data_IF_732536466759
#
_entry.id   IF_732536466759
#
_cell.length_a   1.000
_cell.length_b   1.000
_cell.length_c   1.000
_cell.angle_alpha   90.00
_cell.angle_beta   90.00
_cell.angle_gamma   90.00
#
_symmetry.space_group_name_H-M   'P 1'
#
loop_
_entity.id
_entity.type
_entity.pdbx_description
1 polymer ?
#
# COMPACT_ATOMS: atom_id res chain seq x y z
N UNK A 1 20.73 -12.86 -26.20
CA UNK A 1 20.24 -11.85 -25.80
C UNK A 1 20.23 -12.09 -24.56
N UNK A 2 20.64 -10.53 -23.69
CA UNK A 2 20.91 -10.71 -22.06
C UNK A 2 19.40 -10.39 -21.59
N UNK A 3 18.92 -10.64 -21.10
CA UNK A 3 17.48 -10.93 -20.12
C UNK A 3 17.46 -8.91 -19.88
N UNK A 4 18.51 -9.00 -18.42
CA UNK A 4 18.58 -7.48 -18.13
C UNK A 4 19.29 -6.55 -19.27
N UNK A 5 18.74 -5.42 -18.87
CA UNK A 5 19.40 -4.29 -19.58
C UNK A 5 21.18 -3.97 -18.67
N UNK A 6 21.98 -3.14 -19.34
CA UNK A 6 22.95 -2.78 -19.09
C UNK A 6 23.16 -1.86 -17.75
N UNK A 7 21.72 -1.22 -17.52
CA UNK A 7 21.94 -0.17 -16.36
C UNK A 7 21.00 -0.79 -15.26
N UNK A 8 20.70 -2.12 -15.63
CA UNK A 8 20.02 -2.80 -14.27
C UNK A 8 20.97 -2.94 -13.17
N UNK A 9 20.48 -2.41 -11.52
CA UNK A 9 20.96 -2.33 -10.81
C UNK A 9 21.76 -3.76 -10.32
N UNK A 10 23.03 -3.62 -9.91
CA UNK A 10 24.23 -4.77 -9.50
C UNK A 10 24.65 -4.91 -8.16
N UNK A 11 24.63 -5.05 -6.76
CA UNK A 11 25.06 -4.74 -5.79
C UNK A 11 26.90 -5.33 -5.99
N UNK A 12 27.25 -6.42 -6.79
CA UNK A 12 28.54 -7.16 -7.13
C UNK A 12 29.04 -6.15 -8.00
N UNK A 13 28.62 -4.64 -8.87
CA UNK A 13 29.46 -3.90 -9.57
C UNK A 13 28.49 -2.76 -9.17
N UNK A 14 28.90 -2.15 -8.39
CA UNK A 14 28.24 -0.55 -8.27
C UNK A 14 29.38 0.57 -9.31
N UNK A 15 28.57 1.39 -9.97
CA UNK A 15 29.81 2.21 -10.19
C UNK A 15 30.07 3.46 -9.70
N UNK A 16 31.22 3.87 -9.88
CA UNK A 16 31.73 5.07 -8.82
C UNK A 16 30.57 5.46 -9.33
N UNK A 17 30.06 6.47 -8.32
CA UNK A 17 29.03 7.29 -7.75
C UNK A 17 29.63 8.97 -7.61
N UNK A 18 29.60 9.92 -8.71
CA UNK A 18 30.02 11.20 -7.82
C UNK A 18 29.27 12.09 -7.06
N UNK A 19 30.18 12.74 -5.95
CA UNK A 19 29.54 13.37 -4.96
C UNK A 19 28.26 13.97 -5.15
N UNK A 20 27.34 14.30 -4.72
CA UNK A 20 26.18 14.64 -4.60
C UNK A 20 26.68 16.56 -4.54
N UNK A 21 25.91 17.49 -5.48
CA UNK A 21 26.79 18.71 -5.96
C UNK A 21 26.69 19.69 -4.79
N UNK A 22 27.63 20.59 -4.00
CA UNK A 22 27.46 20.82 -2.68
C UNK A 22 26.41 21.98 -2.80
N UNK A 23 25.94 22.13 -1.41
CA UNK A 23 25.09 22.88 -0.89
C UNK A 23 23.71 22.73 -1.20
N UNK A 24 23.31 21.57 -1.60
CA UNK A 24 21.85 21.15 -2.19
C UNK A 24 21.00 21.17 -0.08
N UNK A 25 21.23 21.76 0.10
CA UNK A 25 20.12 22.24 1.35
C UNK A 25 18.88 23.07 0.67
N UNK A 26 18.25 22.40 -0.31
CA UNK A 26 17.17 22.95 -0.75
C UNK A 26 15.82 22.93 -0.22
N UNK A 27 14.86 23.64 -0.26
CA UNK A 27 14.01 24.09 0.87
C UNK A 27 13.07 22.34 0.99
N UNK A 28 13.57 21.43 0.19
CA UNK A 28 12.97 19.94 0.34
C UNK A 28 13.40 19.28 1.39
N UNK A 29 14.66 19.74 1.71
CA UNK A 29 15.57 18.83 2.89
C UNK A 29 15.00 19.50 4.37
N UNK A 30 14.21 20.78 4.14
CA UNK A 30 13.27 21.67 5.00
C UNK A 30 12.10 20.93 5.44
N UNK A 31 11.65 20.59 4.25
CA UNK A 31 10.11 20.26 4.45
C UNK A 31 10.01 18.71 4.40
N UNK A 32 10.89 17.91 4.70
CA UNK A 32 10.39 16.14 5.49
C UNK A 32 11.30 15.40 4.18
N UNK A 33 11.55 15.66 2.92
CA UNK A 33 11.45 14.68 2.06
C UNK A 33 13.51 13.72 2.32
N UNK A 34 14.00 14.60 3.38
CA UNK A 34 15.01 14.20 3.75
C UNK A 34 15.58 14.71 4.98
N UNK A 35 14.42 14.78 5.61
CA UNK A 35 14.30 15.11 7.12
C UNK A 35 14.47 13.71 8.32
N UNK A 36 14.88 13.16 8.05
CA UNK A 36 15.51 11.47 8.52
C UNK A 36 16.60 10.73 8.00
N UNK A 37 16.57 9.30 8.54
CA UNK A 37 18.31 8.88 7.96
C UNK A 37 18.19 8.41 7.04
N UNK A 38 19.10 8.67 6.39
CA UNK A 38 19.64 7.96 5.39
C UNK A 38 19.80 6.75 5.75
N UNK A 39 19.47 6.09 5.03
CA UNK A 39 19.14 4.04 5.04
C UNK A 39 20.60 3.67 4.04
N UNK A 40 21.14 2.97 4.95
CA UNK A 40 22.66 2.41 4.58
C UNK A 40 22.29 1.04 3.15
N UNK A 41 22.77 1.24 2.47
CA UNK A 41 22.76 -0.44 1.40
C UNK A 41 23.06 -1.11 2.00
N UNK A 42 22.62 -2.24 2.19
CA UNK A 42 22.68 -3.57 2.89
C UNK A 42 22.48 -4.67 2.07
N UNK A 43 22.98 -5.82 2.16
CA UNK A 43 22.42 -6.89 1.15
C UNK A 43 21.80 -8.05 2.52
N UNK A 44 21.39 -7.52 3.31
CA UNK A 44 20.23 -8.20 3.99
C UNK A 44 18.94 -9.13 3.53
N UNK A 45 19.21 -10.12 3.74
CA UNK A 45 17.77 -10.68 3.07
C UNK A 45 16.23 -10.82 4.57
N UNK A 46 15.89 -10.20 4.04
CA UNK A 46 14.55 -9.56 5.29
C UNK A 46 13.34 -9.85 4.61
N UNK A 47 12.09 -10.43 5.29
CA UNK A 47 10.82 -10.61 4.59
C UNK A 47 10.43 -9.22 5.22
N UNK A 48 9.85 -8.08 4.19
CA UNK A 48 8.67 -7.18 4.53
C UNK A 48 7.47 -8.28 5.20
N UNK A 49 7.13 -8.51 6.77
CA UNK A 49 6.02 -9.14 7.16
C UNK A 49 4.88 -8.46 6.70
N UNK A 50 4.49 -7.32 6.85
CA UNK A 50 3.29 -6.10 6.64
C UNK A 50 2.90 -6.45 4.99
N UNK A 51 3.62 -6.37 4.56
CA UNK A 51 3.42 -6.44 2.97
C UNK A 51 3.21 -8.27 2.31
N UNK A 52 4.16 -8.85 3.43
CA UNK A 52 3.46 -10.66 2.85
C UNK A 52 2.37 -10.77 3.59
N UNK A 53 1.62 -10.17 4.68
CA UNK A 53 0.37 -10.70 4.86
C UNK A 53 -0.21 -10.12 4.31
N UNK A 54 -0.56 -8.53 3.12
CA UNK A 54 -1.21 -8.28 2.06
C UNK A 54 -2.37 -9.72 1.68
N UNK A 55 -1.53 -10.40 1.35
CA UNK A 55 -2.63 -11.27 0.44
C UNK A 55 -2.31 -12.75 1.44
N UNK A 56 -3.30 -13.31 1.12
CA UNK A 56 -3.37 -14.84 1.34
C UNK A 56 -3.06 -16.24 0.78
N UNK A 57 -2.73 -17.04 0.98
CA UNK A 57 -2.86 -18.60 -0.41
C UNK A 57 -3.71 -18.59 -0.76
N UNK A 58 -4.81 -18.89 -0.44
CA UNK A 58 -6.10 -18.63 0.00
C UNK A 58 -6.37 -17.73 -1.95
N UNK A 59 -6.01 -16.61 -1.50
CA UNK A 59 -6.87 -15.24 -2.34
C UNK A 59 -5.81 -15.63 -3.65
N UNK A 60 -4.55 -16.09 -3.54
CA UNK A 60 -3.58 -16.29 -4.54
C UNK A 60 -3.76 -17.09 -5.31
N UNK A 61 -4.36 -18.75 -4.93
CA UNK A 61 -4.99 -19.62 -5.50
C UNK A 61 -5.79 -19.38 -6.87
N UNK A 62 -7.12 -18.73 -5.66
CA UNK A 62 -8.14 -18.00 -6.41
C UNK A 62 -8.16 -17.72 -7.84
N UNK A 63 -6.78 -17.00 -7.53
CA UNK A 63 -6.42 -15.77 -8.61
C UNK A 63 -6.15 -16.52 -10.15
N UNK A 64 -5.36 -17.68 -9.81
CA UNK A 64 -4.66 -18.61 -10.66
C UNK A 64 -5.50 -19.02 -11.85
N UNK A 65 -7.17 -19.35 -11.07
CA UNK A 65 -8.13 -19.75 -12.54
C UNK A 65 -8.59 -18.46 -13.31
N UNK A 66 -8.28 -17.02 -12.76
CA UNK A 66 -8.91 -16.37 -13.61
C UNK A 66 -7.85 -15.99 -14.39
N UNK A 67 -7.84 -15.65 -16.09
CA UNK A 67 -6.86 -15.34 -17.05
C UNK A 67 -7.00 -14.22 -17.42
N UNK A 68 -7.38 -13.14 -16.81
CA UNK A 68 -7.47 -11.74 -17.25
C UNK A 68 -6.68 -10.78 -16.45
N UNK A 69 -5.97 -10.42 -16.46
CA UNK A 69 -5.06 -9.36 -15.11
C UNK A 69 -5.43 -9.15 -14.00
N UNK A 70 -4.40 -10.30 -12.92
CA UNK A 70 -4.89 -10.35 -11.97
C UNK A 70 -4.28 -9.04 -11.32
N UNK A 71 -4.78 -8.62 -10.04
CA UNK A 71 -4.59 -7.76 -8.93
C UNK A 71 -3.29 -7.54 -8.46
N UNK A 72 -2.26 -8.50 -8.97
CA UNK A 72 -1.07 -8.83 -8.55
C UNK A 72 -0.18 -8.28 -9.63
N UNK A 73 -0.78 -8.91 -10.85
CA UNK A 73 0.55 -8.53 -11.91
C UNK A 73 0.55 -6.52 -12.27
N UNK A 74 -0.68 -6.22 -11.82
CA UNK A 74 -1.14 -4.19 -11.80
C UNK A 74 -0.10 -3.90 -10.08
N UNK A 75 -0.06 -4.70 -9.41
CA UNK A 75 1.34 -4.34 -7.99
C UNK A 75 2.29 -4.90 -8.71
N UNK A 76 3.21 -6.16 -8.69
CA UNK A 76 3.98 -6.40 -8.67
C UNK A 76 4.40 -7.77 -9.76
N UNK A 77 5.29 -7.59 -10.63
CA UNK A 77 5.82 -8.87 -11.24
C UNK A 77 7.31 -9.38 -11.09
N UNK A 78 7.96 -10.10 -11.57
CA UNK A 78 9.48 -10.00 -11.65
C UNK A 78 9.98 -8.89 -12.35
N UNK A 79 9.45 -8.38 -13.40
CA UNK A 79 10.40 -7.04 -13.97
C UNK A 79 10.08 -5.85 -13.07
N UNK A 80 9.00 -5.56 -12.39
CA UNK A 80 8.25 -4.29 -11.99
C UNK A 80 7.44 -4.28 -11.02
N UNK A 81 7.95 -3.74 -9.85
CA UNK A 81 6.64 -3.06 -8.88
C UNK A 81 6.16 -1.66 -9.33
N UNK A 82 4.93 -1.41 -9.39
CA UNK A 82 4.13 -0.31 -9.13
C UNK A 82 3.12 -0.27 -8.21
N UNK A 83 3.19 1.28 -8.06
CA UNK A 83 2.05 1.62 -7.08
C UNK A 83 1.05 2.46 -8.23
N UNK A 84 -0.44 2.37 -7.97
CA UNK A 84 -1.85 2.80 -8.85
C UNK A 84 -2.40 3.84 -7.44
N UNK A 85 -2.62 5.01 -7.74
CA UNK A 85 -3.22 5.86 -6.78
C UNK A 85 -5.06 6.39 -7.70
N UNK A 86 -5.82 5.80 -7.08
CA UNK A 86 -7.47 6.14 -7.79
C UNK A 86 -7.51 7.17 -8.52
N UNK A 87 -8.67 7.83 -8.92
CA UNK A 87 -8.72 9.24 -9.03
C UNK A 87 -9.14 9.62 -7.69
N UNK A 88 -9.16 10.85 -7.50
CA UNK A 88 -9.69 12.14 -6.29
C UNK A 88 -11.60 11.66 -6.58
N UNK A 89 -12.30 11.49 -7.24
CA UNK A 89 -13.57 11.26 -7.23
C UNK A 89 -13.97 9.73 -6.59
N UNK A 90 -13.11 9.24 -6.92
CA UNK A 90 -13.07 7.61 -6.51
C UNK A 90 -12.82 7.31 -4.97
N UNK A 91 -11.87 8.21 -4.38
CA UNK A 91 -11.46 8.67 -2.92
C UNK A 91 -12.45 9.04 -2.35
N UNK A 92 -13.42 10.28 -3.27
CA UNK A 92 -14.54 11.22 -2.39
C UNK A 92 -15.38 10.26 -2.05
N UNK A 93 -16.27 9.19 -3.41
CA UNK A 93 -17.05 8.30 -3.25
C UNK A 93 -17.24 7.04 -1.96
N UNK A 94 -15.45 6.49 -1.89
CA UNK A 94 -15.15 5.77 -0.60
C UNK A 94 -15.55 6.93 0.93
N UNK A 95 -15.29 8.33 1.24
CA UNK A 95 -15.53 8.83 1.76
C UNK A 95 -16.68 8.95 2.60
N UNK A 96 -17.16 9.39 1.30
CA UNK A 96 -18.93 9.25 1.58
C UNK A 96 -19.84 8.12 1.92
N UNK A 97 -19.45 6.93 1.71
CA UNK A 97 -20.03 6.14 2.03
C UNK A 97 -19.51 5.64 3.56
N UNK A 98 -17.73 5.88 3.74
CA UNK A 98 -17.81 5.26 5.01
C UNK A 98 -18.34 6.80 5.87
N UNK A 99 -18.97 8.05 5.72
CA UNK A 99 -19.82 8.87 6.21
C UNK A 99 -21.05 9.13 6.75
N UNK A 100 -21.73 8.06 5.45
CA UNK A 100 -22.93 7.67 5.55
C UNK A 100 -22.96 6.51 6.77
N UNK A 101 -22.10 5.80 6.78
CA UNK A 101 -21.97 4.31 7.71
C UNK A 101 -21.66 5.06 9.06
N UNK A 102 -21.11 5.71 9.61
CA UNK A 102 -20.51 5.52 10.69
C UNK A 102 -20.83 7.26 11.15
N UNK A 103 -20.65 8.53 10.22
CA UNK A 103 -21.43 9.58 10.53
C UNK A 103 -22.85 9.44 10.33
N UNK A 104 -23.62 9.55 9.34
CA UNK A 104 -25.02 9.64 9.31
C UNK A 104 -25.67 8.38 9.74
N UNK A 105 -25.34 6.89 10.61
CA UNK A 105 -25.89 6.02 10.89
C UNK A 105 -26.37 6.07 12.05
N UNK A 106 -25.28 6.30 12.85
CA UNK A 106 -25.42 6.36 14.46
C UNK A 106 -26.73 7.91 14.90
N UNK A 107 -26.55 9.15 13.86
CA UNK A 107 -27.41 10.06 14.11
C UNK A 107 -28.84 9.45 13.88
N UNK A 108 -29.31 8.44 12.59
CA UNK A 108 -30.40 7.64 12.15
C UNK A 108 -30.89 7.00 13.33
N UNK A 109 -29.81 6.10 14.06
CA UNK A 109 -30.51 5.33 15.04
C UNK A 109 -31.30 6.10 16.52
N UNK A 110 -30.21 6.71 17.05
CA UNK A 110 -30.75 8.37 17.94
C UNK A 110 -32.47 8.55 17.28
N UNK A 111 -32.04 8.98 16.33
CA UNK A 111 -33.68 9.76 15.61
C UNK A 111 -34.60 8.43 15.56
N UNK A 112 -34.08 7.47 15.27
CA UNK A 112 -35.40 6.17 15.82
C UNK A 112 -35.70 5.91 17.05
N UNK A 113 -34.81 5.73 17.94
CA UNK A 113 -35.24 6.03 19.76
C UNK A 113 -35.89 7.11 19.79
N UNK A 114 -36.01 8.63 19.25
CA UNK A 114 -36.47 9.43 19.91
C UNK A 114 -37.90 9.21 19.18
N UNK A 115 -38.21 8.76 17.74
CA UNK A 115 -39.29 8.54 17.48
C UNK A 115 -40.19 7.41 17.75
N UNK A 116 -39.93 6.29 18.78
CA UNK A 116 -39.70 5.06 19.68
C UNK A 116 -40.95 6.09 21.03
N UNK A 117 -39.86 6.75 21.62
CA UNK A 117 -40.44 7.68 22.57
C UNK A 117 -41.39 8.59 22.49
N UNK A 118 -41.34 9.50 21.51
CA UNK A 118 -42.66 10.23 20.94
C UNK A 118 -43.73 9.32 20.64
N UNK A 119 -43.78 7.70 20.00
CA UNK A 119 -44.38 7.55 19.61
C UNK A 119 -44.97 6.78 21.01
N UNK A 120 -44.42 6.35 21.91
CA UNK A 120 -45.39 5.56 23.20
C UNK A 120 -45.40 6.90 23.99
N UNK A 121 -45.22 8.09 24.15
CA UNK A 121 -45.72 9.15 24.63
C UNK A 121 -47.80 9.05 23.99
N UNK A 122 -47.34 9.55 22.88
CA UNK A 122 -48.82 9.47 21.77
C UNK A 122 -49.66 8.13 22.59
N UNK A 123 -49.09 7.21 22.93
CA UNK A 123 -50.43 5.85 23.42
C UNK A 123 -50.96 6.04 24.54
N UNK A 124 -50.26 7.06 25.06
CA UNK A 124 -50.96 7.72 26.81
C UNK A 124 -52.92 8.65 26.20
N UNK A 125 -53.74 8.10 27.30
CA UNK A 125 -54.80 9.06 26.98
C UNK A 125 -54.46 10.30 26.84
N UNK A 126 -55.38 11.47 26.12
CA UNK A 126 -55.59 12.64 25.83
C UNK A 126 -54.05 13.43 25.69
N UNK A 127 -53.66 13.34 24.83
CA UNK A 127 -52.53 13.47 24.22
C UNK A 127 -51.87 13.54 22.75
N UNK A 128 -53.13 14.62 22.54
CA UNK A 128 -52.79 14.55 20.90
C UNK A 128 -51.67 15.76 20.43
N UNK A 129 -51.12 16.32 21.60
CA UNK A 129 -50.29 17.41 21.23
C UNK A 129 -48.89 16.71 21.05
N UNK A 130 -48.35 15.12 20.86
CA UNK A 130 -47.22 14.91 20.18
C UNK A 130 -47.27 14.53 18.60
N UNK A 131 -48.57 14.28 17.90
CA UNK A 131 -48.64 13.89 16.45
C UNK A 131 -48.22 14.60 15.76
N UNK A 132 -47.87 16.01 15.68
CA UNK A 132 -47.48 17.22 14.68
C UNK A 132 -45.78 16.79 15.08
N UNK A 133 -45.25 16.66 16.26
CA UNK A 133 -43.48 16.63 16.70
C UNK A 133 -43.21 15.06 16.07
N UNK A 134 -44.40 13.75 16.32
CA UNK A 134 -43.38 12.57 15.21
C UNK A 134 -43.73 12.88 14.05
N UNK A 135 -44.30 13.30 13.05
CA UNK A 135 -44.88 13.69 11.62
C UNK A 135 -43.63 14.34 11.68
N UNK A 136 -42.96 15.60 11.78
CA UNK A 136 -41.43 15.95 11.11
C UNK A 136 -40.69 15.20 11.67
N UNK A 137 -40.57 14.63 13.29
CA UNK A 137 -39.44 13.72 12.99
C UNK A 137 -39.45 12.77 12.84
N UNK A 138 -40.24 12.01 12.16
CA UNK A 138 -40.12 10.77 10.97
C UNK A 138 -39.82 11.96 9.73
N UNK A 139 -40.00 12.95 9.39
CA UNK A 139 -40.19 13.50 8.19
C UNK A 139 -38.29 14.04 7.75
N UNK A 140 -37.73 14.64 8.95
CA UNK A 140 -36.48 14.38 9.18
C UNK A 140 -35.65 13.08 8.76
N UNK A 141 -36.02 12.21 9.55
CA UNK A 141 -35.38 10.55 9.59
C UNK A 141 -35.55 10.20 8.41
N UNK A 142 -36.37 10.54 7.76
CA UNK A 142 -36.66 9.52 6.15
C UNK A 142 -35.63 10.61 5.35
N UNK A 143 -35.42 11.95 5.64
CA UNK A 143 -34.29 12.57 4.94
C UNK A 143 -32.89 12.35 5.48
N UNK A 144 -32.50 11.97 6.54
CA UNK A 144 -31.07 11.38 6.70
C UNK A 144 -30.79 9.95 5.97
N UNK A 145 -32.01 8.84 6.17
CA UNK A 145 -31.56 8.14 5.26
C UNK A 145 -31.58 8.38 3.74
N UNK A 146 -32.49 8.95 3.41
CA UNK A 146 -32.43 9.27 1.67
C UNK A 146 -30.59 9.95 1.80
N UNK A 147 -30.20 10.56 2.82
CA UNK A 147 -28.79 10.87 2.12
C UNK A 147 -27.97 10.20 2.58
N UNK A 148 -28.31 9.05 3.46
CA UNK A 148 -27.16 8.27 3.89
C UNK A 148 -27.43 7.57 2.25
N UNK A 149 -28.42 6.78 2.12
CA UNK A 149 -28.51 5.85 1.06
C UNK A 149 -27.94 6.25 -0.62
N UNK A 150 -28.18 8.06 -0.87
CA UNK A 150 -27.50 8.62 -2.34
C UNK A 150 -25.79 8.27 -2.00
N UNK A 151 -25.36 8.80 -0.73
CA UNK A 151 -23.85 8.61 -0.48
C UNK A 151 -23.71 7.19 -0.55
N UNK A 152 -23.89 6.40 -0.13
CA UNK A 152 -23.48 5.07 -0.35
C UNK A 152 -24.15 4.36 -1.52
N UNK A 153 -24.81 4.83 -1.94
CA UNK A 153 -25.21 4.17 -3.69
C UNK A 153 -24.38 3.60 -4.59
N UNK A 154 -23.35 5.28 -4.79
CA UNK A 154 -22.22 4.92 -6.00
C UNK A 154 -21.23 3.96 -5.63
N UNK A 155 -21.07 4.04 -4.29
CA UNK A 155 -19.70 2.70 -3.84
C UNK A 155 -20.01 1.53 -3.91
N UNK A 156 -21.54 1.25 -3.72
CA UNK A 156 -22.36 -0.27 -4.46
C UNK A 156 -22.16 -0.39 -5.81
N UNK A 157 -22.68 0.59 -6.35
CA UNK A 157 -22.44 0.25 -7.69
C UNK A 157 -21.00 -0.15 -8.12
N UNK A 158 -19.95 0.86 -8.23
CA UNK A 158 -18.62 0.57 -8.11
C UNK A 158 -18.26 -0.87 -7.65
N UNK A 159 -18.77 -1.25 -6.16
CA UNK A 159 -18.16 -2.54 -5.72
C UNK A 159 -18.78 -4.08 -6.68
N UNK A 160 -19.52 -3.74 -6.69
CA UNK A 160 -20.61 -4.90 -7.64
C UNK A 160 -21.14 -5.09 -9.11
N UNK A 161 -21.47 -3.61 -9.42
CA UNK A 161 -21.68 -3.45 -11.10
C UNK A 161 -20.57 -3.47 -12.18
N UNK A 162 -18.94 -2.64 -11.63
CA UNK A 162 -18.10 -2.05 -12.02
C UNK A 162 -17.26 -3.35 -12.96
N UNK A 163 -16.92 -4.52 -11.89
CA UNK A 163 -16.35 -5.90 -11.92
C UNK A 163 -16.92 -6.96 -12.73
N UNK A 164 -18.39 -6.46 -12.77
CA UNK A 164 -19.34 -7.13 -13.69
C UNK A 164 -19.47 -7.10 -15.36
N UNK A 165 -19.39 -5.77 -15.09
CA UNK A 165 -19.43 -4.94 -16.80
C UNK A 165 -17.66 -5.01 -17.10
N UNK A 166 -16.72 -5.27 -16.13
CA UNK A 166 -15.19 -5.58 -16.46
C UNK A 166 -15.10 -4.07 -17.12
N UNK A 167 -15.82 -2.99 -15.59
CA UNK A 167 -14.89 -1.17 -15.93
C UNK A 167 -13.83 -1.01 -14.88
N UNK A 168 -13.22 -0.74 -15.78
CA UNK A 168 -11.14 -0.80 -15.52
C UNK A 168 -11.86 0.89 -14.78
N UNK A 169 -11.17 0.85 -14.00
CA UNK A 169 -11.18 2.11 -12.67
C UNK A 169 -9.91 2.98 -13.16
N UNK A 170 -9.94 4.01 -14.05
CA UNK A 170 -9.00 4.74 -14.05
C UNK A 170 -7.91 5.69 -13.37
N UNK A 171 -7.03 4.41 -12.43
CA UNK A 171 -5.98 4.53 -11.89
C UNK A 171 -4.55 4.91 -12.51
N UNK A 172 -4.02 6.19 -11.35
CA UNK A 172 -2.90 6.55 -12.18
C UNK A 172 -2.06 5.69 -11.70
N UNK A 173 -0.69 5.67 -12.25
CA UNK A 173 0.66 5.53 -12.02
C UNK A 173 1.26 6.43 -10.97
N UNK A 174 1.92 6.16 -9.89
CA UNK A 174 2.59 6.98 -8.96
C UNK A 174 3.79 6.93 -8.86
N UNK A 175 4.67 5.75 -8.83
CA UNK A 175 5.92 5.18 -9.00
C UNK A 175 5.83 3.72 -9.60
N UNK A 176 7.07 3.83 -10.79
CA UNK A 176 7.48 2.28 -10.87
C UNK A 176 9.13 2.46 -10.50
N UNK A 177 9.18 0.68 -9.44
CA UNK A 177 10.60 0.13 -9.83
C UNK A 177 11.00 -1.09 -10.79
N UNK A 178 11.66 -1.03 -11.66
CA UNK A 178 11.71 -1.76 -12.80
C UNK A 178 13.10 -2.51 -12.54
N UNK A 179 12.98 -4.29 -12.09
CA UNK A 179 14.16 -4.61 -11.97
C UNK A 179 15.06 -4.82 -13.41
N UNK A 180 14.21 -4.90 -14.50
CA UNK A 180 14.94 -5.41 -15.68
C UNK A 180 15.59 -4.19 -16.15
N UNK A 181 15.36 -3.24 -15.78
CA UNK A 181 16.12 -1.87 -16.60
C UNK A 181 16.96 -1.13 -15.73
N UNK A 182 16.53 -1.60 -14.19
CA UNK A 182 17.23 -0.47 -12.98
C UNK A 182 16.96 0.55 -12.83
N UNK A 183 15.52 0.69 -13.69
CA UNK A 183 14.84 2.41 -13.31
C UNK A 183 13.90 2.66 -11.76
N UNK A 184 13.91 3.89 -11.55
CA UNK A 184 12.96 4.36 -10.61
C UNK A 184 12.31 5.45 -11.57
N UNK A 185 10.75 5.26 -12.10
CA UNK A 185 10.51 6.03 -12.54
C UNK A 185 8.98 6.30 -11.26
N UNK A 186 8.79 7.93 -11.42
CA UNK A 186 7.89 8.50 -10.75
C UNK A 186 6.78 9.35 -11.78
N UNK A 187 5.92 9.40 -11.10
CA UNK A 187 5.07 9.88 -12.43
C UNK A 187 4.09 11.13 -11.35
N UNK A 188 3.36 12.09 -12.19
CA UNK A 188 2.38 12.95 -11.52
C UNK A 188 1.15 13.14 -12.60
N UNK A 189 0.11 12.69 -11.64
CA UNK A 189 -1.41 12.94 -12.25
C UNK A 189 -1.02 11.88 -13.26
N UNK A 190 -0.45 10.58 -13.68
CA UNK A 190 -0.21 9.77 -14.96
C UNK A 190 0.17 10.24 -15.39
N UNK A 191 1.13 10.89 -15.65
CA UNK A 191 2.09 11.73 -16.86
C UNK A 191 3.99 11.38 -16.12
N UNK A 192 4.92 10.86 -16.69
CA UNK A 192 6.15 10.89 -16.65
C UNK A 192 6.61 12.16 -15.63
N UNK A 193 7.12 11.79 -14.60
CA UNK A 193 7.57 13.11 -14.08
C UNK A 193 9.03 13.12 -14.29
N UNK A 194 10.16 12.16 -13.94
CA UNK A 194 11.41 11.39 -13.95
C UNK A 194 11.69 10.45 -13.96
N UNK A 195 12.79 9.85 -14.70
CA UNK A 195 13.36 8.43 -14.40
C UNK A 195 14.71 8.09 -14.39
N UNK A 196 14.74 7.75 -13.56
CA UNK A 196 16.51 7.56 -12.98
C UNK A 196 17.16 5.97 -12.52
N UNK A 197 18.17 5.94 -12.90
CA UNK A 197 18.46 4.58 -12.61
C UNK A 197 19.12 3.94 -10.67
N UNK A 198 18.33 3.06 -10.35
CA UNK A 198 18.18 2.94 -9.02
C UNK A 198 19.39 3.43 -8.33
N UNK A 199 20.43 3.21 -8.61
CA UNK A 199 21.87 3.21 -8.24
C UNK A 199 22.43 5.16 -7.53
N UNK A 200 21.03 5.78 -8.24
CA UNK A 200 21.15 7.60 -8.07
C UNK A 200 20.25 7.85 -6.95
N UNK A 201 19.90 7.11 -6.35
CA UNK A 201 18.98 7.07 -5.07
C UNK A 201 19.35 6.84 -4.28
N UNK A 202 18.88 7.90 -2.69
CA UNK A 202 19.80 7.50 -1.64
C UNK A 202 17.91 7.36 -0.91
N UNK A 203 17.66 6.23 -0.08
CA UNK A 203 16.88 5.86 0.82
C UNK A 203 16.79 6.81 1.96
N UNK A 204 15.53 7.58 2.20
CA UNK A 204 15.57 8.44 3.72
C UNK A 204 14.30 7.62 4.49
N UNK A 205 14.87 7.61 5.48
CA UNK A 205 13.70 7.33 6.62
C UNK A 205 13.28 8.85 7.42
N UNK A 206 11.82 9.04 7.10
CA UNK A 206 11.26 10.25 8.03
C UNK A 206 10.21 10.03 8.68
N UNK A 207 9.73 10.70 9.57
CA UNK A 207 8.93 10.85 10.90
C UNK A 207 8.05 11.70 10.72
N UNK A 208 6.75 11.74 10.82
CA UNK A 208 5.47 12.42 10.34
C UNK A 208 5.08 12.52 12.22
N UNK A 209 4.10 13.45 12.95
CA UNK A 209 3.27 12.91 13.74
C UNK A 209 2.04 13.15 13.33
N UNK A 210 0.99 11.95 13.23
CA UNK A 210 -0.23 11.75 13.09
C UNK A 210 -0.71 13.08 13.74
N UNK A 211 -2.31 13.51 13.29
CA UNK A 211 -3.07 14.12 13.68
C UNK A 211 -3.92 13.83 15.29
N UNK A 212 -2.79 12.59 15.92
CA UNK A 212 -3.15 12.22 17.03
C UNK A 212 -2.04 12.25 17.97
N UNK A 213 -0.54 12.76 17.37
CA UNK A 213 0.42 12.61 17.61
C UNK A 213 1.26 11.50 17.98
N UNK A 214 0.48 10.70 17.49
CA UNK A 214 1.32 9.24 17.07
C UNK A 214 2.27 9.25 15.29
N UNK A 215 3.80 8.86 15.79
CA UNK A 215 4.34 8.50 14.64
C UNK A 215 4.45 8.03 13.61
N UNK A 216 4.08 8.51 12.65
CA UNK A 216 4.22 7.89 11.44
C UNK A 216 5.58 7.72 10.28
N UNK A 217 6.25 6.69 10.28
CA UNK A 217 7.27 6.69 9.75
C UNK A 217 6.81 6.22 7.92
N UNK A 218 8.07 6.99 7.21
CA UNK A 218 7.93 6.57 5.94
C UNK A 218 8.93 6.33 5.38
N UNK A 219 9.57 5.95 3.86
CA UNK A 219 10.35 5.83 3.31
C UNK A 219 10.43 6.40 2.02
N UNK A 220 11.32 7.37 1.17
CA UNK A 220 11.14 7.84 0.36
C UNK A 220 12.88 7.78 -0.38
N UNK A 221 12.86 7.21 -1.81
CA UNK A 221 13.96 7.24 -2.40
C UNK A 221 13.86 8.98 -2.80
N UNK A 222 15.24 9.63 -2.50
CA UNK A 222 15.12 10.89 -3.21
C UNK A 222 16.48 10.64 -4.34
N UNK A 223 16.47 11.26 -5.25
CA UNK A 223 17.47 11.09 -6.13
C UNK A 223 18.87 12.26 -5.79
N UNK A 224 19.92 12.15 -6.18
CA UNK A 224 20.90 12.21 -5.59
C UNK A 224 21.79 13.17 -6.08
N UNK A 225 21.59 13.77 -7.44
CA UNK A 225 22.08 14.87 -8.23
C UNK A 225 20.81 15.82 -8.44
N UNK A 226 19.60 15.41 -8.61
CA UNK A 226 18.01 16.20 -9.31
C UNK A 226 17.36 16.73 -7.97
N UNK A 227 17.00 18.20 -7.78
CA UNK A 227 15.96 18.55 -6.47
C UNK A 227 14.74 18.07 -6.52
N UNK A 228 13.84 17.18 -7.13
CA UNK A 228 12.54 17.25 -7.75
C UNK A 228 11.67 17.56 -6.16
N UNK A 229 10.83 17.92 -6.44
CA UNK A 229 9.61 18.45 -5.52
C UNK A 229 8.96 17.04 -4.62
N UNK A 230 8.89 16.14 -6.10
CA UNK A 230 8.22 14.80 -5.33
C UNK A 230 9.63 13.74 -5.23
N UNK A 231 9.42 13.15 -4.43
CA UNK A 231 10.28 11.49 -3.66
C UNK A 231 9.31 10.26 -4.47
N UNK A 232 10.10 9.38 -4.97
CA UNK A 232 9.13 8.06 -4.78
C UNK A 232 9.28 7.73 -3.56
N UNK A 233 7.94 7.86 -3.11
CA UNK A 233 7.31 7.05 -1.47
C UNK A 233 6.76 5.63 -1.66
N UNK A 234 7.55 4.89 -0.99
CA UNK A 234 7.75 3.85 -0.65
C UNK A 234 6.79 3.20 0.23
N UNK A 235 6.54 4.34 1.22
CA UNK A 235 5.09 4.12 1.95
C UNK A 235 3.68 3.87 1.51
N UNK A 236 4.06 3.91 -0.15
CA UNK A 236 2.39 3.30 -0.82
C UNK A 236 2.55 1.78 -1.06
N UNK A 237 3.81 1.44 -0.80
CA UNK A 237 3.84 0.21 -1.07
C UNK A 237 3.00 -0.85 0.20
N UNK A 238 2.90 -0.42 1.43
CA UNK A 238 3.38 -1.14 2.33
C UNK A 238 1.63 0.07 3.31
N UNK A 239 0.38 -0.79 4.08
CA UNK A 239 -0.17 0.25 4.73
C UNK A 239 0.44 1.10 5.98
N UNK A 240 -0.03 1.80 6.37
CA UNK A 240 0.26 3.21 6.82
C UNK A 240 1.64 2.87 8.11
N UNK A 241 2.61 3.19 7.83
CA UNK A 241 3.48 2.57 8.89
C UNK A 241 3.82 3.08 9.96
N UNK A 242 3.52 2.27 10.80
CA UNK A 242 3.01 2.84 13.01
C UNK A 242 4.39 2.42 13.53
N UNK A 243 5.32 1.49 12.65
CA UNK A 243 6.67 1.20 13.41
C UNK A 243 7.22 1.45 12.28
N UNK A 244 8.73 1.75 13.33
CA UNK A 244 9.66 2.05 12.43
C UNK A 244 10.70 0.72 11.94
N UNK A 245 10.57 -0.24 12.99
CA UNK A 245 11.20 -1.96 12.20
C UNK A 245 10.96 -2.28 10.95
N UNK A 246 9.45 -1.67 10.35
CA UNK A 246 8.76 -2.03 8.85
C UNK A 246 9.73 -1.47 8.12
N UNK A 247 10.65 -0.10 8.35
CA UNK A 247 11.08 0.46 7.37
C UNK A 247 13.03 -0.17 7.14
N UNK A 248 12.88 -0.63 8.63
CA UNK A 248 14.11 -1.50 8.33
C UNK A 248 14.44 -2.89 7.83
N UNK A 249 12.81 -3.67 7.39
CA UNK A 249 12.96 -4.78 6.70
C UNK A 249 12.35 -4.16 5.02
N UNK A 250 11.31 -3.42 4.86
CA UNK A 250 11.29 -3.03 3.55
C UNK A 250 12.51 -2.53 2.64
N UNK A 251 13.26 -1.89 3.26
CA UNK A 251 14.20 -1.10 2.35
C UNK A 251 15.47 -2.50 1.96
N UNK A 252 15.98 -3.08 2.71
CA UNK A 252 16.36 -4.59 2.23
C UNK A 252 15.76 -5.35 1.22
N UNK A 253 14.23 -5.28 1.38
CA UNK A 253 13.69 -6.02 0.80
C UNK A 253 13.30 -5.58 -0.96
N UNK A 254 13.58 -3.89 -1.02
CA UNK A 254 13.33 -3.15 -2.39
C UNK A 254 15.08 -3.42 -2.83
N UNK A 255 16.12 -3.53 -2.49
CA UNK A 255 17.28 -3.91 -2.52
C UNK A 255 17.80 -4.77 -3.05
N UNK A 256 17.04 -6.26 -2.83
CA UNK A 256 16.98 -7.39 -3.25
C UNK A 256 16.40 -7.68 -4.61
N UNK A 257 14.91 -7.12 -4.31
CA UNK A 257 14.27 -6.92 -5.39
C UNK A 257 14.99 -5.64 -6.65
N UNK A 258 15.26 -5.03 -6.17
CA UNK A 258 16.14 -4.21 -7.22
C UNK A 258 17.53 -4.99 -8.17
N UNK A 259 18.15 -5.64 -7.47
CA UNK A 259 19.37 -6.29 -7.74
C UNK A 259 19.21 -7.74 -8.30
N UNK A 260 20.10 -7.26 -9.30
CA UNK A 260 19.89 -8.83 -10.56
C UNK A 260 20.89 -9.48 -10.53
N UNK A 261 21.34 -9.64 -9.64
CA UNK A 261 22.52 -10.71 -8.68
C UNK A 261 22.07 -11.54 -7.68
N UNK A 262 20.84 -11.06 -7.12
CA UNK A 262 20.33 -12.24 -6.37
C UNK A 262 18.64 -12.60 -6.82
N UNK A 263 18.57 -13.68 -6.06
CA UNK A 263 16.72 -13.96 -6.41
C UNK A 263 16.00 -12.89 -5.92
N UNK A 264 14.89 -12.94 -6.44
CA UNK A 264 13.67 -12.05 -6.07
C UNK A 264 13.48 -12.46 -4.47
N UNK A 265 13.06 -11.77 -3.57
CA UNK A 265 12.43 -11.82 -2.40
C UNK A 265 11.89 -13.29 -2.23
N UNK A 266 11.67 -13.97 -1.45
CA UNK A 266 10.94 -15.20 -1.38
C UNK A 266 9.47 -14.83 -0.40
N UNK A 267 8.98 -14.35 -1.24
CA UNK A 267 7.43 -13.42 -0.99
C UNK A 267 6.10 -14.37 -1.33
N UNK A 268 4.99 -14.55 -0.92
CA UNK A 268 3.81 -15.10 -1.70
C UNK A 268 3.76 -14.51 -3.04
N UNK A 269 3.79 -13.16 -3.10
CA UNK A 269 3.17 -12.55 -3.96
C UNK A 269 3.90 -12.82 -5.15
N UNK A 270 5.34 -12.98 -4.97
CA UNK A 270 6.49 -12.70 -5.89
C UNK A 270 6.13 -13.88 -6.60
N UNK A 271 6.20 -15.20 -5.75
CA UNK A 271 5.76 -16.69 -5.94
C UNK A 271 6.08 -17.03 -7.30
N UNK A 272 4.74 -16.90 -7.89
CA UNK A 272 4.14 -16.96 -9.52
C UNK A 272 5.15 -16.58 -10.49
N UNK A 273 5.30 -15.51 -10.04
CA UNK A 273 6.62 -14.90 -11.00
C UNK A 273 8.40 -15.11 -11.03
N UNK A 274 8.86 -16.12 -9.60
CA UNK A 274 9.52 -16.94 -9.73
C UNK A 274 10.55 -17.16 -10.84
N UNK A 275 9.81 -18.23 -11.51
CA UNK A 275 10.50 -18.95 -12.69
C UNK A 275 10.67 -18.13 -13.92
N UNK A 276 10.05 -17.25 -13.80
CA UNK A 276 10.39 -16.04 -14.95
C UNK A 276 11.15 -15.49 -15.01
N UNK A 277 12.04 -14.80 -13.66
CA UNK A 277 13.20 -14.26 -13.69
C UNK A 277 14.77 -15.31 -13.62
N UNK A 278 15.48 -14.84 -14.72
CA UNK A 278 16.43 -15.72 -14.69
C UNK A 278 17.34 -15.87 -13.64
N UNK A 279 17.92 -15.18 -12.84
CA UNK A 279 18.27 -15.18 -11.43
C UNK A 279 17.94 -16.23 -10.62
N UNK A 280 16.56 -15.98 -10.52
CA UNK A 280 16.00 -15.90 -9.39
C UNK A 280 15.80 -17.55 -9.39
N UNK A 281 15.48 -17.90 -11.23
CA UNK A 281 14.82 -19.48 -11.65
C UNK A 281 16.34 -20.64 -11.54
N UNK A 282 17.49 -19.85 -11.75
CA UNK A 282 19.03 -20.72 -11.17
C UNK A 282 18.88 -20.73 -9.90
N UNK A 283 19.09 -19.56 -9.04
CA UNK A 283 19.27 -20.13 -8.09
C UNK A 283 17.85 -21.01 -7.68
N UNK A 284 16.42 -21.16 -7.30
CA UNK A 284 15.65 -21.83 -6.95
C UNK A 284 16.11 -23.44 -7.92
N UNK A 285 16.85 -23.41 -8.35
CA UNK A 285 17.12 -24.80 -9.11
C UNK A 285 18.37 -25.30 -8.60
N UNK A 286 19.19 -24.56 -7.97
CA UNK A 286 20.35 -24.90 -7.45
C UNK A 286 19.99 -25.24 -5.45
N UNK A 287 19.48 -24.38 -5.19
CA UNK A 287 18.41 -24.75 -3.80
C UNK A 287 17.74 -25.83 -4.06
N UNK A 288 16.83 -26.48 -4.75
CA UNK A 288 15.84 -27.15 -5.00
C UNK A 288 14.58 -26.30 -4.06
N UNK A 289 14.25 -25.25 -4.03
CA UNK A 289 13.16 -24.52 -3.46
C UNK A 289 12.12 -25.42 -4.18
N UNK A 290 10.75 -25.37 -3.71
CA UNK A 290 10.02 -26.03 -4.37
C UNK A 290 8.75 -24.72 -4.90
N UNK A 291 8.15 -24.75 -6.19
CA UNK A 291 7.98 -23.91 -7.22
C UNK A 291 6.42 -23.14 -6.00
N UNK A 292 5.64 -24.39 -5.58
CA UNK A 292 4.34 -23.85 -4.84
C UNK A 292 4.66 -23.55 -3.04
N UNK A 293 6.14 -23.13 -2.61
CA UNK A 293 6.41 -23.04 -1.05
C UNK A 293 5.01 -22.20 -0.44
N UNK A 294 5.02 -20.81 -1.00
CA UNK A 294 4.00 -20.44 -0.06
C UNK A 294 2.46 -20.20 -0.51
N UNK A 295 2.12 -20.66 -1.63
CA UNK A 295 1.04 -21.09 -2.63
C UNK A 295 0.16 -22.22 -1.99
N UNK A 296 0.72 -23.62 -1.41
CA UNK A 296 0.39 -24.22 -0.99
C UNK A 296 -0.32 -24.56 0.33
N UNK A 297 0.52 -24.05 1.50
CA UNK A 297 0.36 -23.28 2.54
C UNK A 297 -1.59 -23.04 2.93
N UNK A 298 -1.65 -23.19 4.04
CA UNK A 298 -2.96 -22.98 4.58
C UNK A 298 -2.93 -21.24 5.04
N UNK A 299 -4.22 -20.49 5.14
CA UNK A 299 -3.78 -19.18 5.47
C UNK A 299 -3.63 -19.42 6.86
N UNK A 300 -3.94 -19.70 7.59
CA UNK A 300 -3.13 -19.89 9.32
C UNK A 300 -2.06 -20.30 9.25
N UNK A 301 -1.65 -21.19 8.68
CA UNK A 301 -0.16 -21.66 8.41
C UNK A 301 0.66 -20.50 7.95
N UNK A 302 0.62 -19.93 6.70
CA UNK A 302 0.84 -19.02 6.57
C UNK A 302 1.32 -17.37 7.73
N UNK A 303 0.20 -17.14 7.70
CA UNK A 303 0.21 -16.41 8.25
C UNK A 303 0.66 -16.44 10.39
N UNK A 304 0.56 -17.89 10.77
CA UNK A 304 1.85 -17.82 11.86
C UNK A 304 3.12 -18.22 11.94
N UNK A 305 3.45 -18.19 10.12
CA UNK A 305 4.95 -18.32 9.72
C UNK A 305 5.59 -16.84 9.75
N UNK A 306 4.88 -15.68 9.52
CA UNK A 306 4.93 -14.62 8.70
C UNK A 306 5.12 -13.83 10.42
N UNK A 307 3.96 -14.02 11.22
CA UNK A 307 4.19 -13.32 12.62
C UNK A 307 5.71 -14.05 13.66
N UNK A 308 5.89 -15.44 13.17
CA UNK A 308 7.00 -16.11 13.88
C UNK A 308 8.60 -15.07 12.86
N UNK A 309 8.63 -14.79 12.08
CA UNK A 309 9.33 -14.19 11.10
C UNK A 309 9.19 -12.86 11.67
N UNK A 310 8.24 -11.72 12.06
CA UNK A 310 8.06 -10.64 12.38
C UNK A 310 8.71 -11.01 13.83
N UNK A 311 8.43 -11.42 14.84
CA UNK A 311 8.73 -11.78 16.51
C UNK A 311 10.50 -11.47 16.37
N UNK A 312 10.83 -13.19 15.30
CA UNK A 312 12.04 -12.84 15.41
C UNK A 312 13.05 -11.64 14.98
N UNK A 313 12.70 -11.11 13.66
CA UNK A 313 13.13 -9.24 12.87
C UNK A 313 13.30 -8.90 13.84
N UNK A 314 12.26 -8.61 14.81
CA UNK A 314 12.17 -7.40 16.00
C UNK A 314 12.84 -7.84 17.01
N UNK A 315 13.43 -8.90 17.77
CA UNK A 315 14.45 -9.42 18.28
C UNK A 315 15.78 -8.93 18.17
N UNK A 316 15.93 -9.19 16.89
CA UNK A 316 17.67 -9.12 16.26
C UNK A 316 17.40 -7.39 15.78
N UNK A 317 16.48 -6.62 15.66
CA UNK A 317 16.82 -5.17 15.83
C UNK A 317 16.62 -4.59 16.24
N UNK A 318 15.81 -5.27 18.09
CA UNK A 318 16.52 -4.67 19.16
C UNK A 318 17.90 -4.88 19.74
N UNK A 319 18.70 -5.96 19.15
CA UNK A 319 19.82 -6.02 19.37
C UNK A 319 20.92 -5.21 18.44
N UNK A 320 20.54 -4.70 17.61
CA UNK A 320 21.04 -3.80 16.75
C UNK A 320 20.94 -2.39 17.43
N UNK A 321 19.93 -2.52 18.57
CA UNK A 321 19.82 -0.79 18.76
C UNK A 321 18.89 -0.02 18.35
N UNK A 322 18.39 -0.86 17.20
CA UNK A 322 17.03 -0.21 16.21
C UNK A 322 15.45 -0.10 17.52
N UNK A 323 14.42 0.72 16.68
CA UNK A 323 13.44 0.86 17.84
C UNK A 323 12.77 0.00 17.10
#
# INVERSE_FOLDING_TARGET
>A
MNYYTHTAYRSDNIPDLPPPPAGNSGFWAQMGLRAGRKLQYNNKEVLQTDLALRWKPSEIRAQEQEPASSMLDNFCTHERISTVQPPFWFRLIIFLEKFARWGIGPIIIVMFLVEITIYSLNMLPNVDKYNTLSIKTFQVTITFILIAFTCALPAYIIGEVFPRLNIKLNAFPVFELNRRTGMVTVYRKGKLYYSHPFVEFDAYLGTLADHQGSPHYFMNLVHRYHQYDRACGLSDLTSRIYREDNIYTLWPMIQQYMDVTRPLPDMLFLEPYRQLDPTTKAHDAATGRPERYWRDMSDEEYERIIHQQDAEQRKALKRDGLR
#
